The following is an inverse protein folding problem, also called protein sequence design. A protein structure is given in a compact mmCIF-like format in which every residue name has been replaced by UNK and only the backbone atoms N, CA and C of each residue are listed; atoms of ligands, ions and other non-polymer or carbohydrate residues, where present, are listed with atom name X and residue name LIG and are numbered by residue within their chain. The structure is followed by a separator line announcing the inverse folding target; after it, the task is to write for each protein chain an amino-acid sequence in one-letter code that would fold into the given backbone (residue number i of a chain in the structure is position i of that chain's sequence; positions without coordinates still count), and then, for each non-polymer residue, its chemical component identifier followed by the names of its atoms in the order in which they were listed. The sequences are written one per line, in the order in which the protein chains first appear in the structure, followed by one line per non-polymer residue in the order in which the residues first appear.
data_IF_339240960587
#
_entry.id   IF_339240960587
#
_cell.length_a   1.000
_cell.length_b   1.000
_cell.length_c   1.000
_cell.angle_alpha   90.00
_cell.angle_beta   90.00
_cell.angle_gamma   90.00
#
_symmetry.space_group_name_H-M   'P 1'
#
loop_
_entity.id
_entity.type
_entity.pdbx_description
1 polymer ?
#
# COMPACT_ATOMS: atom_id res chain seq x y z
N UNK A 1 50.85 23.68 -21.92
CA UNK A 1 50.40 22.11 -21.48
C UNK A 1 49.69 22.02 -20.56
N UNK A 2 49.36 23.29 -19.33
CA UNK A 2 48.68 23.43 -18.48
C UNK A 2 47.19 23.18 -18.15
N UNK A 3 46.87 24.24 -19.49
CA UNK A 3 45.04 24.49 -19.43
C UNK A 3 44.70 22.64 -19.68
N UNK A 4 45.42 21.68 -20.25
CA UNK A 4 44.69 20.48 -20.23
C UNK A 4 44.46 19.64 -18.86
N UNK A 5 45.17 19.65 -17.54
CA UNK A 5 44.78 19.16 -16.87
C UNK A 5 43.46 20.18 -15.73
N UNK A 6 43.53 21.62 -15.45
CA UNK A 6 42.07 21.88 -15.26
C UNK A 6 40.59 21.07 -15.94
N UNK A 7 40.75 20.86 -16.99
CA UNK A 7 39.83 20.54 -17.94
C UNK A 7 39.04 19.23 -16.97
N UNK A 8 40.36 18.00 -16.84
CA UNK A 8 40.22 16.97 -16.23
C UNK A 8 40.12 17.01 -14.70
N UNK A 9 40.66 17.76 -14.21
CA UNK A 9 39.72 17.64 -12.78
C UNK A 9 38.51 18.42 -12.49
N UNK A 10 37.61 19.60 -13.56
CA UNK A 10 36.36 19.81 -13.43
C UNK A 10 35.40 18.76 -13.60
N UNK A 11 35.85 18.02 -14.59
CA UNK A 11 35.07 16.79 -14.99
C UNK A 11 34.40 15.59 -13.92
N UNK A 12 35.51 15.57 -12.64
CA UNK A 12 35.28 14.79 -11.49
C UNK A 12 34.25 15.74 -10.98
N UNK A 13 34.13 16.50 -10.85
CA UNK A 13 33.08 18.05 -9.89
C UNK A 13 31.35 17.67 -10.08
N UNK A 14 31.44 17.40 -11.89
CA UNK A 14 30.18 17.27 -12.45
C UNK A 14 29.24 15.92 -12.48
N UNK A 15 28.70 15.35 -11.25
CA UNK A 15 28.04 14.46 -10.53
C UNK A 15 26.18 14.94 -11.45
N UNK A 16 26.08 14.72 -11.99
CA UNK A 16 24.80 14.44 -12.42
C UNK A 16 23.64 13.68 -11.89
N UNK A 17 22.81 14.68 -10.72
CA UNK A 17 21.72 13.93 -9.87
C UNK A 17 20.94 14.02 -11.18
N UNK A 18 20.52 12.28 -11.59
CA UNK A 18 19.29 11.96 -12.51
C UNK A 18 17.71 11.35 -11.50
N UNK A 19 17.03 12.43 -11.63
CA UNK A 19 16.40 11.79 -10.73
C UNK A 19 14.96 11.07 -11.40
N UNK A 20 15.00 9.63 -11.18
CA UNK A 20 14.65 8.58 -12.08
C UNK A 20 13.29 8.73 -11.65
N UNK A 21 11.14 9.03 -11.68
CA UNK A 21 10.75 8.32 -11.02
C UNK A 21 10.73 6.95 -10.09
N UNK A 22 10.51 7.31 -9.16
CA UNK A 22 10.49 6.16 -8.23
C UNK A 22 9.62 4.89 -8.78
N UNK A 23 9.41 3.91 -9.09
CA UNK A 23 8.82 2.91 -9.52
C UNK A 23 7.69 2.38 -8.23
N UNK A 24 5.82 2.90 -8.67
CA UNK A 24 5.41 2.67 -7.60
C UNK A 24 5.08 1.06 -7.55
N UNK A 25 5.50 0.92 -6.77
CA UNK A 25 5.33 -0.86 -5.96
C UNK A 25 3.71 -1.24 -5.40
N UNK A 26 3.38 -1.70 -6.28
CA UNK A 26 1.81 -1.91 -6.43
C UNK A 26 1.33 -2.61 -4.88
N UNK A 27 0.69 -2.79 -4.57
CA UNK A 27 0.16 -3.14 -3.39
C UNK A 27 0.03 -4.31 -2.97
N UNK A 28 0.37 -5.24 -2.28
CA UNK A 28 0.29 -6.59 -2.25
C UNK A 28 -1.23 -7.19 -2.74
N UNK A 29 -1.59 -8.16 -3.79
CA UNK A 29 -2.81 -8.55 -3.82
C UNK A 29 -3.79 -8.73 -2.80
N UNK A 30 -3.36 -9.54 -1.79
CA UNK A 30 -3.97 -9.75 -0.12
C UNK A 30 -5.00 -8.45 -0.10
N UNK A 31 -4.16 -7.22 -0.10
CA UNK A 31 -4.94 -5.77 0.31
C UNK A 31 -5.88 -5.86 -0.50
N UNK A 32 -5.72 -5.92 -1.72
CA UNK A 32 -7.01 -5.33 -2.89
C UNK A 32 -7.94 -6.65 -3.01
N UNK A 33 -7.58 -7.55 -2.60
CA UNK A 33 -8.66 -8.99 -2.89
C UNK A 33 -10.16 -8.12 -1.92
N UNK A 34 -11.28 -7.61 -2.61
CA UNK A 34 -12.63 -7.65 -2.15
C UNK A 34 -12.71 -8.87 -0.89
N UNK A 35 -13.52 -8.19 0.20
CA UNK A 35 -13.32 -8.62 0.94
C UNK A 35 -15.31 -9.93 1.07
N UNK A 36 -14.77 -11.29 1.25
CA UNK A 36 -16.20 -12.17 1.18
C UNK A 36 -16.96 -11.57 1.69
N UNK A 37 -18.24 -11.89 1.09
CA UNK A 37 -19.21 -11.25 1.58
C UNK A 37 -20.14 -12.55 1.97
N UNK A 38 -20.48 -12.58 3.36
CA UNK A 38 -20.95 -14.51 3.38
C UNK A 38 -22.52 -14.44 3.28
N UNK A 39 -22.71 -15.28 2.72
CA UNK A 39 -24.12 -15.80 1.92
C UNK A 39 -25.02 -16.54 2.81
N UNK A 40 -25.86 -15.89 3.10
CA UNK A 40 -27.36 -16.79 3.90
C UNK A 40 -26.94 -18.17 3.91
N UNK A 41 -27.10 -19.05 5.00
CA UNK A 41 -27.27 -20.50 4.14
C UNK A 41 -28.57 -20.89 3.85
N UNK A 42 -29.71 -20.51 4.24
CA UNK A 42 -31.00 -20.56 4.21
C UNK A 42 -31.42 -20.17 2.76
N UNK A 43 -31.00 -18.82 2.51
CA UNK A 43 -31.16 -18.77 1.07
C UNK A 43 -30.99 -19.57 -0.07
N UNK A 44 -29.78 -20.53 0.51
CA UNK A 44 -29.31 -21.04 -0.80
C UNK A 44 -30.27 -22.36 -1.03
N UNK A 45 -30.92 -22.75 0.29
CA UNK A 45 -31.28 -24.28 0.48
C UNK A 45 -32.53 -24.03 -0.03
N UNK A 46 -33.76 -23.12 0.55
CA UNK A 46 -34.97 -22.80 0.41
C UNK A 46 -35.32 -21.61 -0.35
N UNK A 47 -34.82 -21.16 -0.86
CA UNK A 47 -34.72 -19.40 -1.07
C UNK A 47 -36.27 -18.95 0.11
N UNK A 48 -35.72 -18.66 1.18
CA UNK A 48 -36.38 -18.07 2.28
C UNK A 48 -34.96 -18.06 3.73
N UNK A 49 -35.69 -16.77 3.88
CA UNK A 49 -34.41 -16.52 4.98
C UNK A 49 -35.59 -16.34 5.95
N UNK A 50 -35.76 -16.93 7.52
CA UNK A 50 -36.31 -16.68 8.72
C UNK A 50 -35.76 -15.85 9.15
N UNK A 51 -36.93 -15.10 10.26
CA UNK A 51 -36.14 -13.80 10.96
C UNK A 51 -34.86 -14.44 11.98
N UNK A 52 -34.70 -15.74 12.73
CA UNK A 52 -33.88 -15.84 13.45
C UNK A 52 -33.11 -16.37 12.56
N UNK A 53 -32.88 -16.64 11.26
CA UNK A 53 -31.55 -16.88 10.62
C UNK A 53 -31.48 -15.28 9.72
N UNK A 54 -31.84 -14.14 9.64
CA UNK A 54 -31.21 -12.78 9.26
C UNK A 54 -30.13 -12.41 10.52
N UNK A 55 -31.10 -12.47 11.93
CA UNK A 55 -30.14 -12.51 13.00
C UNK A 55 -29.04 -13.00 13.13
N UNK A 56 -28.85 -13.94 12.72
CA UNK A 56 -27.65 -14.75 12.95
C UNK A 56 -26.81 -14.49 11.35
N UNK A 57 -27.14 -14.28 10.69
CA UNK A 57 -26.63 -13.84 9.38
C UNK A 57 -25.75 -12.26 9.69
N UNK A 58 -27.04 -11.31 10.05
CA UNK A 58 -26.11 -10.06 10.83
C UNK A 58 -24.95 -10.26 11.53
N UNK A 59 -24.74 -10.92 12.06
CA UNK A 59 -23.54 -11.45 12.85
C UNK A 59 -22.58 -11.75 12.11
N UNK A 60 -22.78 -12.33 10.93
CA UNK A 60 -21.90 -13.03 10.22
C UNK A 60 -21.11 -11.52 9.12
N UNK A 61 -22.46 -11.00 9.08
CA UNK A 61 -22.07 -9.64 8.11
C UNK A 61 -21.38 -8.30 9.08
N UNK A 62 -21.39 -8.55 10.37
CA UNK A 62 -20.70 -7.92 11.58
C UNK A 62 -19.16 -8.33 11.32
N UNK A 63 -18.96 -9.78 11.08
CA UNK A 63 -17.76 -9.99 11.63
C UNK A 63 -16.60 -10.13 10.38
N UNK A 64 -17.49 -10.21 9.13
CA UNK A 64 -17.06 -9.59 7.50
C UNK A 64 -16.82 -8.40 7.84
N UNK A 65 -17.22 -6.93 7.97
CA UNK A 65 -17.11 -5.81 8.19
C UNK A 65 -15.81 -5.76 9.00
N UNK A 66 -16.00 -6.48 10.58
CA UNK A 66 -14.37 -6.25 11.18
C UNK A 66 -13.38 -6.31 10.36
N UNK A 67 -13.44 -7.93 9.48
CA UNK A 67 -12.28 -8.15 9.06
C UNK A 67 -11.84 -6.88 7.78
N UNK A 68 -12.76 -6.40 7.03
CA UNK A 68 -12.30 -5.41 6.24
C UNK A 68 -12.01 -4.13 7.04
N UNK A 69 -12.75 -4.04 7.56
CA UNK A 69 -11.74 -2.49 8.74
C UNK A 69 -10.31 -2.91 9.25
N UNK A 70 -10.31 -4.01 9.71
CA UNK A 70 -8.67 -4.78 9.71
C UNK A 70 -7.61 -4.28 8.70
N UNK A 71 -8.15 -5.04 7.31
CA UNK A 71 -7.57 -5.10 6.32
C UNK A 71 -7.17 -3.64 6.05
N UNK A 72 -8.34 -2.43 6.06
CA UNK A 72 -8.03 -0.85 5.76
C UNK A 72 -6.94 -0.51 7.05
N UNK A 73 -7.18 -0.75 7.91
CA UNK A 73 -5.95 -0.16 8.85
C UNK A 73 -4.47 -0.95 8.63
N UNK A 74 -4.30 -2.06 8.03
CA UNK A 74 -3.08 -2.51 7.78
C UNK A 74 -2.84 -1.72 6.44
N UNK A 75 -3.42 -1.53 5.68
CA UNK A 75 -3.10 -0.76 4.40
C UNK A 75 -2.69 0.51 4.95
N UNK A 76 -3.59 1.42 5.79
CA UNK A 76 -3.19 2.59 6.29
C UNK A 76 -1.03 2.59 7.03
N UNK A 77 -1.26 1.65 7.70
CA UNK A 77 0.22 1.31 8.20
C UNK A 77 1.12 1.21 7.39
N UNK A 78 0.66 0.07 6.15
CA UNK A 78 1.81 0.05 5.17
C UNK A 78 2.00 1.57 4.50
N UNK A 79 1.28 1.89 4.45
CA UNK A 79 1.36 3.94 3.47
C UNK A 79 2.09 4.55 4.33
N UNK A 80 2.02 4.65 5.58
CA UNK A 80 2.72 5.47 6.99
C UNK A 80 4.05 5.01 6.80
N UNK A 81 4.45 3.84 6.36
CA UNK A 81 5.60 3.22 6.49
C UNK A 81 6.25 3.59 5.15
N UNK A 82 5.85 3.25 4.45
CA UNK A 82 6.05 4.05 2.95
C UNK A 82 6.64 5.34 2.72
N UNK A 83 5.62 6.13 3.45
CA UNK A 83 5.70 7.79 3.62
C UNK A 83 7.20 8.17 4.39
N UNK A 84 7.00 7.51 5.61
CA UNK A 84 8.31 7.37 6.02
C UNK A 84 9.71 6.99 5.80
N UNK A 85 9.56 6.48 4.98
CA UNK A 85 10.82 5.68 4.29
C UNK A 85 11.07 6.66 3.16
N UNK A 86 10.14 6.99 2.20
CA UNK A 86 10.39 8.43 1.17
C UNK A 86 10.78 9.54 1.69
N UNK A 87 10.58 10.02 3.21
CA UNK A 87 10.75 11.08 4.04
C UNK A 87 12.56 11.40 4.32
N UNK A 88 12.44 9.87 4.50
CA UNK A 88 14.23 9.27 4.83
C UNK A 88 15.32 9.52 4.09
N UNK A 89 15.05 8.63 2.50
CA UNK A 89 15.21 9.30 1.57
C UNK A 89 15.09 10.67 0.96
N UNK A 90 15.07 11.92 1.15
CA UNK A 90 14.56 12.92 0.66
C UNK A 90 15.60 13.57 1.91
N UNK A 91 15.75 13.52 2.99
CA UNK A 91 16.65 14.04 3.90
C UNK A 91 18.28 13.42 3.90
N UNK A 92 18.10 12.10 3.36
CA UNK A 92 19.77 11.76 2.84
C UNK A 92 20.19 12.88 2.19
N UNK A 93 19.27 13.41 0.85
CA UNK A 93 20.25 14.27 -0.03
C UNK A 93 20.04 15.53 0.49
N UNK A 94 19.49 16.10 1.51
CA UNK A 94 19.93 17.68 2.01
C UNK A 94 21.67 17.41 2.78
N UNK A 95 22.34 16.19 2.97
CA UNK A 95 23.21 16.45 4.01
C UNK A 95 24.76 16.37 2.89
N UNK A 96 24.45 16.48 1.60
CA UNK A 96 25.52 17.03 0.94
C UNK A 96 25.50 17.82 0.12
#
# INVERSE_FOLDING_TARGET
MSLCLMVLLCRCSTTRTVYVPMACVPLPANLTTPTAIPMPPSAVVNNRLTYGQSVNWNSLLLAALESANNDKALIRQAEQQREQQHAKSGTAEKNH
#
